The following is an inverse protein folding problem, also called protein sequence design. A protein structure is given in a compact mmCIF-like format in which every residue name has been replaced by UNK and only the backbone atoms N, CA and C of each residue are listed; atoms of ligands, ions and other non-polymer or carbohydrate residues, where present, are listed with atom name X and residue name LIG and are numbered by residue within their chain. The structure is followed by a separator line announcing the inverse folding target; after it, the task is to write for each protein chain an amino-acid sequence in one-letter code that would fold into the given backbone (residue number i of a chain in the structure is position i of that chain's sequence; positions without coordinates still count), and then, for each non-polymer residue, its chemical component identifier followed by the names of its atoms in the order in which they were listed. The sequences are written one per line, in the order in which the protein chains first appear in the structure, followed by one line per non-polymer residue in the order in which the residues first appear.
data_IF_469167971206
#
_entry.id   IF_469167971206
#
_cell.length_a   1.000
_cell.length_b   1.000
_cell.length_c   1.000
_cell.angle_alpha   90.00
_cell.angle_beta   90.00
_cell.angle_gamma   90.00
#
_symmetry.space_group_name_H-M   'P 1'
#
loop_
_entity.id
_entity.type
_entity.pdbx_description
1 polymer ?
#
# COMPACT_ATOMS: atom_id res chain seq x y z
N UNK A 1 -19.35 0.67 6.13
CA UNK A 1 -18.17 0.73 5.36
C UNK A 1 -17.34 2.28 5.42
N UNK A 2 -16.62 2.37 5.65
CA UNK A 2 -15.38 3.49 5.86
C UNK A 2 -14.63 3.19 4.58
N UNK A 3 -14.14 4.37 4.43
CA UNK A 3 -12.99 4.50 3.61
C UNK A 3 -11.54 5.56 4.19
N UNK A 4 -10.27 5.16 4.43
CA UNK A 4 -9.35 5.57 4.40
C UNK A 4 -8.44 5.74 4.10
N UNK A 5 -7.77 7.10 4.16
CA UNK A 5 -6.41 7.35 3.18
C UNK A 5 -5.18 6.66 3.97
N UNK A 6 -4.38 6.52 3.36
CA UNK A 6 -2.59 5.76 3.95
C UNK A 6 -1.92 6.12 3.52
N UNK A 7 -0.40 6.36 4.05
CA UNK A 7 0.74 6.18 3.63
C UNK A 7 1.46 4.78 4.07
N UNK A 8 2.12 4.25 3.09
CA UNK A 8 2.77 2.79 3.72
C UNK A 8 4.82 3.05 2.97
N UNK A 9 5.19 2.75 3.47
CA UNK A 9 6.78 2.90 3.25
C UNK A 9 7.02 1.26 2.50
N UNK A 10 7.37 0.77 1.21
CA UNK A 10 7.15 -0.38 0.98
C UNK A 10 9.11 -0.60 0.45
N UNK A 11 9.82 -1.47 0.62
CA UNK A 11 11.24 -1.68 0.15
C UNK A 11 10.95 -2.33 -1.00
N UNK A 12 11.80 -1.62 -1.69
CA UNK A 12 12.07 -2.09 -3.18
C UNK A 12 12.62 -3.28 -3.37
N UNK A 13 11.82 -3.86 -4.55
CA UNK A 13 11.82 -4.99 -4.96
C UNK A 13 12.50 -5.65 -6.12
N UNK A 14 13.67 -6.34 -6.66
CA UNK A 14 14.18 -6.58 -7.88
C UNK A 14 13.37 -6.60 -9.05
N UNK A 15 11.76 -6.85 -8.79
CA UNK A 15 11.07 -6.74 -9.75
C UNK A 15 10.02 -6.10 -9.95
N UNK A 16 9.03 -5.01 -10.59
CA UNK A 16 8.36 -3.76 -10.37
C UNK A 16 7.20 -5.40 -10.13
N UNK A 17 6.72 -6.12 -10.41
CA UNK A 17 5.53 -7.48 -9.62
C UNK A 17 5.73 -7.82 -8.79
N UNK A 18 6.72 -8.13 -8.21
CA UNK A 18 7.29 -8.16 -6.83
C UNK A 18 7.38 -6.88 -6.09
N UNK A 19 7.34 -6.31 -6.01
CA UNK A 19 7.00 -4.40 -5.44
C UNK A 19 5.28 -4.45 -5.57
N UNK A 20 4.88 -4.81 -6.78
CA UNK A 20 3.19 -4.71 -6.74
C UNK A 20 2.96 -5.92 -5.40
N UNK A 21 2.81 -6.78 -5.85
CA UNK A 21 2.80 -7.81 -4.63
C UNK A 21 3.03 -7.41 -3.05
N UNK A 22 4.07 -6.72 -3.31
CA UNK A 22 4.40 -6.23 -1.45
C UNK A 22 3.32 -4.94 -1.20
N UNK A 23 3.21 -3.93 -2.36
CA UNK A 23 2.21 -3.44 -2.19
C UNK A 23 1.09 -3.60 -1.72
N UNK A 24 0.29 -4.37 -2.33
CA UNK A 24 -1.18 -4.76 -1.75
C UNK A 24 -0.98 -5.90 -0.75
N UNK A 25 -0.39 -6.51 -0.66
CA UNK A 25 -0.03 -7.27 0.64
C UNK A 25 -0.02 -6.53 1.78
N UNK A 26 0.46 -5.24 1.77
CA UNK A 26 0.92 -3.96 3.29
C UNK A 26 -0.32 -3.26 2.93
N UNK A 27 -0.53 -3.20 2.34
CA UNK A 27 -2.37 -1.86 2.28
C UNK A 27 -3.49 -2.99 2.32
N UNK A 28 -3.36 -4.42 2.48
CA UNK A 28 -4.47 -5.62 2.66
C UNK A 28 -4.22 -5.83 4.05
N UNK A 29 -3.42 -4.95 5.12
CA UNK A 29 -2.88 -5.13 6.80
C UNK A 29 -4.31 -3.80 7.27
N UNK A 30 -4.40 -3.07 6.22
CA UNK A 30 -4.84 -1.82 6.61
C UNK A 30 -6.52 -1.63 6.51
N UNK A 31 -6.87 -2.83 5.51
CA UNK A 31 -8.13 -2.45 4.60
C UNK A 31 -8.01 -2.98 2.90
N UNK A 32 -9.02 -3.13 2.25
CA UNK A 32 -9.25 -3.90 0.80
C UNK A 32 -8.45 -2.61 0.22
N UNK A 33 -7.47 -2.81 -0.66
CA UNK A 33 -7.60 -1.68 -1.55
C UNK A 33 -8.32 -1.07 -2.05
N UNK A 34 -9.11 -0.02 -2.65
CA UNK A 34 -9.53 0.39 -3.75
C UNK A 34 -8.58 0.86 -5.21
N UNK A 35 -7.59 1.81 -4.62
CA UNK A 35 -6.57 2.50 -5.32
C UNK A 35 -5.57 2.93 -4.17
N UNK A 36 -4.06 2.44 -5.45
CA UNK A 36 -3.07 3.18 -4.47
C UNK A 36 -1.87 4.13 -5.51
N UNK A 37 -1.02 4.32 -5.27
CA UNK A 37 0.02 5.25 -6.19
C UNK A 37 1.28 5.58 -5.55
N UNK A 38 2.70 4.40 -6.20
CA UNK A 38 3.77 5.48 -5.69
C UNK A 38 4.19 6.86 -5.75
N UNK A 39 4.46 7.75 -4.53
CA UNK A 39 4.11 8.67 -4.70
C UNK A 39 5.93 9.39 -4.82
N UNK A 40 6.56 8.34 -3.95
CA UNK A 40 7.96 8.78 -3.83
C UNK A 40 8.78 7.70 -4.01
N UNK A 41 10.10 7.36 -4.45
CA UNK A 41 11.02 5.95 -4.87
C UNK A 41 12.65 7.18 -4.27
N UNK A 42 12.82 6.71 -2.87
CA UNK A 42 14.00 6.90 -2.06
C UNK A 42 14.84 6.16 -2.84
N UNK A 43 16.17 5.43 -3.71
CA UNK A 43 16.83 5.06 -3.62
C UNK A 43 17.87 4.82 -2.85
N UNK A 44 18.27 5.49 -2.30
CA UNK A 44 19.16 5.62 -0.82
C UNK A 44 18.67 4.86 -0.17
N UNK A 45 17.65 4.82 0.24
CA UNK A 45 17.31 3.85 1.56
C UNK A 45 16.46 2.74 0.92
N UNK A 46 16.38 2.48 0.01
CA UNK A 46 15.75 1.34 -1.34
C UNK A 46 14.55 1.30 -0.76
N UNK A 47 13.77 2.57 -0.57
CA UNK A 47 12.19 2.48 -0.42
C UNK A 47 11.04 3.01 -1.25
N UNK A 48 9.89 2.74 -1.72
CA UNK A 48 8.71 3.38 -2.35
C UNK A 48 7.81 4.09 -1.15
N UNK A 49 7.37 5.49 -1.14
CA UNK A 49 6.56 5.36 -0.26
C UNK A 49 5.03 5.44 -0.99
N UNK A 50 4.07 4.98 -1.19
CA UNK A 50 2.70 4.35 -1.32
C UNK A 50 1.57 4.97 -0.61
N UNK A 51 0.66 5.89 -1.47
CA UNK A 51 -0.41 6.37 -0.99
C UNK A 51 -1.67 5.68 -1.40
N UNK A 52 -2.54 5.49 -0.57
CA UNK A 52 -3.42 4.39 -0.76
C UNK A 52 -4.86 4.68 -0.04
N UNK A 53 -6.43 4.45 -0.78
CA UNK A 53 -7.11 4.79 -0.58
C UNK A 53 -7.84 3.20 -0.02
N UNK A 54 -7.98 2.56 1.01
CA UNK A 54 -8.27 1.55 1.72
C UNK A 54 -9.66 1.77 1.99
N UNK A 55 -10.68 0.13 1.93
CA UNK A 55 -12.47 0.42 2.72
C UNK A 55 -12.02 -0.70 3.96
N UNK A 56 -12.60 0.18 4.84
CA UNK A 56 -12.68 -1.24 6.32
C UNK A 56 -14.09 -1.76 5.65
N UNK A 57 -14.77 -2.72 6.07
CA UNK A 57 -15.52 -3.13 6.28
C UNK A 57 -15.95 -3.14 7.47
N UNK A 58 -17.31 -2.54 8.22
CA UNK A 58 -17.44 -2.25 9.39
C UNK A 58 -18.23 -4.02 9.98
N UNK A 59 -17.17 -4.82 10.39
CA UNK A 59 -17.04 -6.03 10.77
C UNK A 59 -18.78 -6.19 11.51
N UNK A 60 -19.50 -6.85 10.78
CA UNK A 60 -20.79 -7.40 10.97
C UNK A 60 -20.65 -8.05 12.60
N UNK A 61 -20.99 -6.98 13.73
CA UNK A 61 -21.33 -7.62 14.96
C UNK A 61 -22.26 -8.59 15.06
#
# INVERSE_FOLDING_TARGET
MTTHFISAEIDLQSSPIELQKEIIKELEKHGEPLRWAVTNVDIEQQTASVEAIVTLEAAAQ
#
